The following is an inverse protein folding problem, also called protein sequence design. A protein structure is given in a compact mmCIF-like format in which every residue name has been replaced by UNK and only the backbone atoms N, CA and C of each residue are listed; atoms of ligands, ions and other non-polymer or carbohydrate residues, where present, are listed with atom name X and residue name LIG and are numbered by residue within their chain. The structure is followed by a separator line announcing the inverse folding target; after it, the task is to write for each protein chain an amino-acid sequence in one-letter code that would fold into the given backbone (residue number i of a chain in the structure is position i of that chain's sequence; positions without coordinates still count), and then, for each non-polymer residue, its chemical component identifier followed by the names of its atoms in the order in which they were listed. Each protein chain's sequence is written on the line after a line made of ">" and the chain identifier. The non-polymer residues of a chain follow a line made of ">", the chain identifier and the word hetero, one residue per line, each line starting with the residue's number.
data_IF_892242389329
#
_entry.id   IF_892242389329
#
_cell.length_a   1.000
_cell.length_b   1.000
_cell.length_c   1.000
_cell.angle_alpha   90.00
_cell.angle_beta   90.00
_cell.angle_gamma   90.00
#
_symmetry.space_group_name_H-M   'P 1'
#
loop_
_entity.id
_entity.type
_entity.pdbx_description
1 polymer ?
#
# COMPACT_ATOMS: atom_id res chain seq x y z
N UNK A 1 37.72 -6.34 -3.30
CA UNK A 1 36.42 -5.65 -3.05
C UNK A 1 36.78 -4.22 -2.98
N UNK A 2 36.75 -4.01 -4.55
CA UNK A 2 36.02 -2.51 -5.17
C UNK A 2 34.95 -2.43 -6.19
N UNK A 3 34.78 -3.77 -6.94
CA UNK A 3 34.10 -3.75 -8.23
C UNK A 3 32.52 -3.71 -7.56
N UNK A 4 32.23 -4.01 -6.51
CA UNK A 4 30.89 -4.20 -5.60
C UNK A 4 30.47 -2.91 -5.57
N UNK A 5 31.54 -1.87 -4.92
CA UNK A 5 30.68 -0.47 -5.10
C UNK A 5 30.82 0.62 -5.86
N UNK A 6 31.04 0.35 -7.18
CA UNK A 6 31.42 0.77 -8.26
C UNK A 6 29.97 0.33 -8.78
N UNK A 7 29.75 -0.74 -8.90
CA UNK A 7 28.22 -1.20 -9.69
C UNK A 7 27.49 -0.06 -8.87
N UNK A 8 27.01 -0.40 -7.23
CA UNK A 8 26.34 0.65 -7.12
C UNK A 8 26.05 2.18 -7.03
N UNK A 9 27.44 2.66 -7.27
CA UNK A 9 27.46 3.97 -7.41
C UNK A 9 27.21 4.46 -9.18
N UNK A 10 27.29 4.00 -9.88
CA UNK A 10 26.44 4.12 -11.05
C UNK A 10 25.07 3.76 -11.40
N UNK A 11 24.21 3.28 -10.54
CA UNK A 11 22.72 3.13 -10.25
C UNK A 11 22.54 4.72 -10.06
N UNK A 12 21.97 5.66 -10.88
CA UNK A 12 21.06 6.85 -10.97
C UNK A 12 20.18 6.64 -11.61
N UNK A 13 18.90 7.59 -10.74
CA UNK A 13 17.49 7.48 -11.39
C UNK A 13 17.66 8.05 -12.48
N UNK A 14 17.26 8.07 -13.65
CA UNK A 14 17.20 8.51 -15.06
C UNK A 14 16.03 9.47 -14.54
N UNK A 15 16.20 10.64 -15.87
CA UNK A 15 15.49 11.99 -16.21
C UNK A 15 13.85 11.49 -16.21
N UNK A 16 13.21 10.36 -16.64
CA UNK A 16 11.78 9.60 -17.05
C UNK A 16 11.79 8.68 -16.21
N UNK A 17 12.47 8.34 -15.04
CA UNK A 17 12.47 6.94 -14.48
C UNK A 17 12.01 7.38 -13.37
N UNK A 18 10.58 6.33 -13.27
CA UNK A 18 9.75 6.44 -11.67
C UNK A 18 10.55 6.09 -10.83
N UNK A 19 10.20 6.85 -9.52
CA UNK A 19 11.05 6.52 -8.10
C UNK A 19 10.52 4.69 -7.85
N UNK A 20 9.51 4.39 -8.39
CA UNK A 20 9.23 2.73 -8.45
C UNK A 20 10.75 1.99 -9.33
N UNK A 21 11.03 2.20 -10.62
CA UNK A 21 11.74 1.64 -11.25
C UNK A 21 12.81 1.68 -10.55
N UNK A 22 13.14 3.20 -10.27
CA UNK A 22 14.64 3.24 -9.77
C UNK A 22 15.21 2.86 -8.52
N UNK A 23 13.69 2.20 -7.83
CA UNK A 23 13.80 2.10 -6.16
C UNK A 23 14.20 0.14 -6.42
N UNK A 24 13.54 -0.46 -7.22
CA UNK A 24 13.72 -1.40 -7.71
C UNK A 24 15.29 -2.04 -8.47
N UNK A 25 15.06 -1.46 -9.21
CA UNK A 25 17.07 -1.58 -9.58
C UNK A 25 17.96 -1.28 -8.89
N UNK A 26 18.11 -0.51 -8.32
CA UNK A 26 18.85 -0.43 -7.49
C UNK A 26 18.85 -1.69 -6.25
N UNK A 27 17.67 -1.75 -5.64
CA UNK A 27 17.58 -2.88 -4.38
C UNK A 27 18.54 -4.44 -4.92
N UNK A 28 17.28 -4.54 -6.31
CA UNK A 28 18.05 -5.42 -6.60
C UNK A 28 19.15 -5.91 -6.98
N UNK A 29 19.66 -4.73 -7.66
CA UNK A 29 21.57 -5.16 -7.59
C UNK A 29 22.29 -5.05 -6.34
N UNK A 30 21.64 -4.37 -5.66
CA UNK A 30 22.27 -4.38 -3.87
C UNK A 30 22.23 -5.62 -3.41
N UNK A 31 20.95 -6.55 -3.88
CA UNK A 31 20.96 -7.80 -3.30
C UNK A 31 21.80 -8.98 -3.60
N UNK A 32 22.03 -8.74 -5.30
CA UNK A 32 22.99 -9.22 -5.77
C UNK A 32 24.35 -9.30 -5.98
N UNK A 33 24.91 -8.26 -5.44
CA UNK A 33 25.91 -7.79 -4.94
C UNK A 33 26.69 -8.53 -3.57
N UNK A 34 27.57 -9.16 -3.65
CA UNK A 34 27.94 -9.76 -2.75
C UNK A 34 28.76 -9.14 -1.93
N UNK A 35 29.53 -8.97 -0.75
CA UNK A 35 29.77 -7.87 0.57
C UNK A 35 29.95 -6.59 0.39
N UNK A 36 29.13 -6.12 -0.27
CA UNK A 36 28.68 -4.31 -0.17
C UNK A 36 28.38 -4.50 1.32
N UNK A 37 28.75 -2.86 2.03
CA UNK A 37 28.76 -2.37 3.29
C UNK A 37 27.01 -1.63 2.72
N UNK A 38 26.48 -2.34 4.09
CA UNK A 38 24.89 -1.61 3.86
C UNK A 38 25.48 0.19 3.58
N UNK A 39 26.25 0.74 4.82
CA UNK A 39 26.50 1.95 4.82
C UNK A 39 26.86 2.78 3.78
N UNK A 40 27.65 2.00 2.29
CA UNK A 40 28.26 2.27 1.22
C UNK A 40 26.76 2.05 0.57
N UNK A 41 26.15 0.97 0.52
CA UNK A 41 24.65 1.33 -0.74
C UNK A 41 23.81 2.28 -0.12
N UNK A 42 23.55 2.37 1.30
CA UNK A 42 22.78 3.90 1.44
C UNK A 42 22.98 5.17 1.10
N UNK A 43 24.72 5.30 0.80
CA UNK A 43 24.95 6.64 0.14
C UNK A 43 24.58 6.73 -1.00
N UNK A 44 25.10 5.37 -2.10
CA UNK A 44 25.19 5.41 -3.16
C UNK A 44 23.31 5.29 -3.43
N UNK A 45 22.55 5.03 -3.13
CA UNK A 45 20.80 5.29 -3.24
C UNK A 45 20.62 6.39 -3.24
N UNK A 46 21.02 7.29 -1.78
CA UNK A 46 20.56 8.58 -1.56
C UNK A 46 21.26 9.72 -3.09
N UNK A 47 22.66 9.50 -3.15
CA UNK A 47 23.20 10.17 -4.60
C UNK A 47 22.83 9.54 -5.69
N UNK A 48 22.05 8.73 -5.98
CA UNK A 48 21.84 8.29 -7.79
C UNK A 48 19.95 9.20 -7.37
N UNK A 49 19.14 9.00 -6.66
CA UNK A 49 17.82 9.72 -6.59
C UNK A 49 17.88 11.23 -7.40
N UNK A 50 17.08 11.39 -8.38
CA UNK A 50 16.16 12.48 -8.89
C UNK A 50 15.21 12.90 -8.06
N UNK A 51 14.43 12.18 -7.73
CA UNK A 51 13.38 12.09 -6.60
C UNK A 51 13.64 13.54 -5.30
N UNK A 52 13.01 14.66 -5.64
CA UNK A 52 13.60 15.89 -4.96
C UNK A 52 13.22 15.57 -3.07
N UNK A 53 11.78 15.29 -3.50
CA UNK A 53 10.49 14.92 -1.81
C UNK A 53 11.40 13.73 -0.97
N UNK A 54 11.78 12.79 -1.79
CA UNK A 54 12.53 11.49 -1.17
C UNK A 54 14.11 12.07 -0.83
N UNK A 55 14.72 12.60 -1.75
CA UNK A 55 15.71 13.06 -1.03
C UNK A 55 15.90 14.27 0.00
N UNK A 56 14.84 15.10 0.04
CA UNK A 56 15.03 16.23 1.19
C UNK A 56 14.23 15.30 2.20
N UNK A 57 13.73 14.65 2.01
CA UNK A 57 13.12 13.67 3.10
C UNK A 57 14.39 13.05 3.89
N UNK A 58 15.14 12.19 3.03
CA UNK A 58 16.17 11.53 3.63
C UNK A 58 17.49 12.19 4.28
N UNK A 59 17.70 13.82 3.73
CA UNK A 59 18.62 14.62 4.47
C UNK A 59 17.81 15.20 5.67
N UNK A 60 16.34 15.47 6.16
CA UNK A 60 15.65 16.27 7.26
C UNK A 60 16.20 14.93 8.40
N UNK A 61 15.40 13.67 7.78
CA UNK A 61 15.24 12.41 8.75
C UNK A 61 16.24 11.25 8.13
N UNK A 62 17.81 11.25 8.38
CA UNK A 62 18.69 10.49 8.16
C UNK A 62 18.25 8.80 8.72
N UNK A 63 18.33 7.96 7.60
CA UNK A 63 17.99 6.79 8.06
C UNK A 63 19.51 6.40 8.71
N UNK A 64 19.07 5.65 10.02
CA UNK A 64 20.15 4.75 10.44
C UNK A 64 20.61 3.33 10.48
N UNK A 65 19.66 2.85 9.20
CA UNK A 65 19.80 1.14 8.74
C UNK A 65 19.16 1.41 7.50
N UNK A 66 19.58 0.23 7.08
CA UNK A 66 19.19 -0.36 5.65
C UNK A 66 17.92 -0.15 5.50
N UNK A 67 17.14 -1.87 6.62
CA UNK A 67 15.80 -1.50 6.53
C UNK A 67 14.95 -0.43 6.87
N UNK A 68 15.28 0.55 7.77
CA UNK A 68 14.55 2.02 7.39
C UNK A 68 14.55 3.31 6.17
N UNK A 69 15.72 3.01 5.22
CA UNK A 69 16.32 3.37 3.99
C UNK A 69 15.05 2.93 3.11
N UNK A 70 15.10 1.41 3.10
CA UNK A 70 13.83 1.11 2.22
C UNK A 70 12.75 1.02 2.47
N UNK A 71 12.30 1.02 3.65
CA UNK A 71 10.60 1.20 4.46
C UNK A 71 10.86 2.82 3.44
N UNK A 72 11.41 3.51 3.40
CA UNK A 72 11.15 4.54 3.55
C UNK A 72 10.95 5.28 1.79
N UNK A 73 12.09 4.96 1.56
CA UNK A 73 11.89 4.28 -0.22
C UNK A 73 10.67 3.80 -0.85
N UNK A 74 10.06 2.74 0.07
CA UNK A 74 8.46 2.23 -0.53
C UNK A 74 7.54 3.02 0.06
N UNK A 75 7.63 4.07 0.96
CA UNK A 75 6.19 4.85 1.17
C UNK A 75 6.00 6.15 0.68
N UNK A 76 7.39 6.57 -0.05
CA UNK A 76 7.44 7.41 -1.03
C UNK A 76 7.13 7.20 -2.68
N UNK A 77 7.39 5.39 -3.00
CA UNK A 77 6.95 4.93 -4.08
C UNK A 77 5.33 4.76 -3.74
N UNK A 78 4.97 4.50 -2.83
CA UNK A 78 3.54 4.55 -2.97
C UNK A 78 2.91 5.55 -3.35
N UNK A 79 3.53 6.90 -2.94
CA UNK A 79 2.96 8.26 -2.74
C UNK A 79 2.68 8.54 -4.39
N UNK A 80 4.09 8.11 -5.09
CA UNK A 80 3.96 8.80 -6.16
C UNK A 80 3.09 7.80 -7.66
N UNK A 81 2.64 6.59 -7.22
CA UNK A 81 1.60 5.34 -7.48
C UNK A 81 0.45 6.20 -7.07
N UNK A 82 0.06 6.76 -5.60
CA UNK A 82 -1.48 7.63 -5.06
C UNK A 82 -1.43 8.53 -6.09
N UNK A 83 -0.38 9.60 -6.14
CA UNK A 83 -0.63 10.83 -7.74
C UNK A 83 -1.03 10.59 -8.79
N UNK A 84 -0.01 9.31 -9.03
CA UNK A 84 -0.13 8.88 -10.65
C UNK A 84 -1.63 8.74 -11.15
N UNK A 85 -2.67 7.86 -9.89
CA UNK A 85 -3.77 7.80 -10.45
C UNK A 85 -4.56 8.48 -10.11
N UNK A 86 -5.62 9.22 -10.90
CA UNK A 86 -6.76 9.86 -10.36
C UNK A 86 -7.79 9.42 -8.97
N UNK A 87 -8.16 10.33 -8.63
CA UNK A 87 -8.89 10.30 -7.29
C UNK A 87 -9.85 9.33 -7.33
N UNK A 88 -9.33 8.08 -7.09
CA UNK A 88 -10.30 7.66 -6.91
C UNK A 88 -11.47 7.07 -5.70
N UNK A 89 -12.44 7.53 -5.49
CA UNK A 89 -13.33 7.85 -4.24
C UNK A 89 -13.65 7.01 -4.04
N UNK A 90 -12.65 6.13 -3.32
CA UNK A 90 -12.79 4.79 -2.43
C UNK A 90 -11.88 3.96 -1.23
N UNK A 91 -11.87 5.37 -0.16
CA UNK A 91 -11.83 4.76 1.04
C UNK A 91 -13.39 5.58 1.97
N UNK A 92 -14.65 4.73 1.35
CA UNK A 92 -15.08 4.68 2.98
C UNK A 92 -15.57 2.79 2.94
N UNK A 93 -14.70 2.40 3.64
CA UNK A 93 -14.55 1.30 3.75
C UNK A 93 -14.72 1.25 5.80
N UNK A 94 -15.35 2.33 6.56
CA UNK A 94 -15.85 2.00 7.36
C UNK A 94 -16.78 1.17 8.25
N UNK A 95 -15.95 -0.19 8.45
CA UNK A 95 -17.06 -1.59 8.98
C UNK A 95 -17.73 -0.90 9.89
N UNK A 96 -18.79 -0.70 9.37
CA UNK A 96 -20.31 -0.41 10.39
C UNK A 96 -21.03 -1.95 11.31
N UNK A 97 -19.74 -2.37 12.34
CA UNK A 97 -20.38 -2.95 13.06
C UNK A 97 -20.37 -2.84 14.60
N UNK A 98 -21.10 -1.89 15.23
CA UNK A 98 -21.96 -1.94 16.30
C UNK A 98 -23.57 -1.57 16.24
N UNK A 99 -23.81 -2.81 16.64
CA UNK A 99 -25.22 -3.41 17.32
C UNK A 99 -25.90 -2.07 17.93
N UNK A 100 -27.26 -1.96 17.49
CA UNK A 100 -28.54 -1.18 18.50
C UNK A 100 -29.02 -2.58 18.96
N UNK A 101 -29.68 -2.07 20.28
CA UNK A 101 -30.36 -3.28 21.44
C UNK A 101 -31.44 -2.52 21.56
N UNK A 102 -32.66 -3.67 22.01
CA UNK A 102 -33.86 -3.05 22.39
C UNK A 102 -34.71 -2.02 21.09
N UNK A 103 -35.87 -2.57 21.01
CA UNK A 103 -36.68 -3.24 22.06
C UNK A 103 -38.26 -3.80 21.38
N UNK A 104 -38.70 -4.91 21.22
CA UNK A 104 -39.90 -5.80 21.81
C UNK A 104 -41.13 -5.66 20.39
N UNK A 105 -41.95 -6.61 20.47
CA UNK A 105 -42.60 -7.52 19.77
C UNK A 105 -43.61 -7.61 18.86
N UNK A 106 -43.68 -8.58 17.66
CA UNK A 106 -45.29 -9.55 17.66
C UNK A 106 -46.00 -8.64 17.05
N UNK A 107 -46.13 -9.70 15.27
CA UNK A 107 -47.49 -9.98 15.37
C UNK A 107 -47.38 -9.07 13.35
N UNK A 108 -47.59 -9.08 12.01
CA UNK A 108 -48.23 -10.30 11.94
C UNK A 108 -48.53 -10.83 10.68
N UNK A 109 -48.59 -12.81 10.11
CA UNK A 109 -48.29 -12.93 9.15
C UNK A 109 -48.98 -12.17 7.71
N UNK A 110 -49.28 -12.03 6.63
CA UNK A 110 -49.42 -11.53 5.29
C UNK A 110 -50.13 -12.69 4.78
N UNK A 111 -51.17 -13.16 5.22
CA UNK A 111 -52.48 -14.35 4.14
C UNK A 111 -52.73 -13.65 3.56
N UNK A 112 -52.24 -13.89 2.07
CA UNK A 112 -53.03 -14.03 1.26
C UNK A 112 -52.79 -15.33 0.24
N UNK A 113 -53.34 -16.05 0.77
CA UNK A 113 -55.00 -16.52 0.38
C UNK A 113 -54.96 -17.58 -0.93
N UNK A 114 -55.70 -18.57 -0.73
CA UNK A 114 -56.10 -19.30 -2.09
C UNK A 114 -56.92 -20.60 -1.65
N UNK A 115 -58.62 -19.99 -2.20
CA UNK A 115 -59.50 -21.21 -1.45
C UNK A 115 -59.81 -22.24 -2.25
N UNK A 116 -60.49 -23.20 -1.28
CA UNK A 116 -61.18 -24.38 -1.07
C UNK A 116 -61.45 -24.84 0.02
N UNK A 117 -63.25 -24.95 0.27
CA UNK A 117 -63.99 -24.96 -0.58
C UNK A 117 -65.06 -26.43 -0.13
N UNK A 118 -65.94 -25.83 0.37
CA UNK A 118 -67.44 -26.79 1.16
C UNK A 118 -66.64 -27.77 2.47
N UNK A 119 -67.46 -28.12 3.27
CA UNK A 119 -68.96 -28.16 3.58
C UNK A 119 -69.35 -28.14 4.74
N UNK A 120 -70.77 -27.80 4.90
CA UNK A 120 -71.69 -28.04 5.79
C UNK A 120 -71.64 -29.22 6.96
N UNK A 121 -72.49 -29.20 8.29
CA UNK A 121 -73.15 -28.47 8.94
C UNK A 121 -72.93 -29.29 10.35
N UNK A 122 -73.11 -28.83 11.09
CA UNK A 122 -73.30 -28.94 13.03
C UNK A 122 -74.15 -30.02 13.01
N UNK A 123 -74.53 -30.64 14.19
CA UNK A 123 -75.84 -31.33 14.40
C UNK A 123 -76.48 -30.07 15.14
#
# INVERSE_FOLDING_TARGET
>A
MVVSDMVLANIKQGEKESLQDYTNRFFAAAAETEDVDPAVAMHNYRRGLKSEDLSKSLQLAKPRSYPELVARASQFVLLEDAEASPPDIFEAKKEKKRKHRGDEPSSTMNSRGNNHGRDERRP
#
